data_IF_525479948533
#
_entry.id   IF_525479948533
#
_cell.length_a   1.000
_cell.length_b   1.000
_cell.length_c   1.000
_cell.angle_alpha   90.00
_cell.angle_beta   90.00
_cell.angle_gamma   90.00
#
_symmetry.space_group_name_H-M   'P 1'
#
loop_
_entity.id
_entity.type
_entity.pdbx_description
1 polymer ?
#
# COMPACT_ATOMS: atom_id res chain seq x y z
N UNK A 1 0.78 6.90 23.91
CA UNK A 1 1.97 6.59 24.26
C UNK A 1 2.77 6.20 22.71
N UNK A 2 2.43 4.98 22.22
CA UNK A 2 2.60 4.10 21.24
C UNK A 2 3.38 5.06 19.76
N UNK A 3 2.44 6.42 19.78
CA UNK A 3 3.23 6.95 18.60
C UNK A 3 3.92 8.52 19.36
N UNK A 4 4.17 8.37 20.84
CA UNK A 4 4.92 9.82 20.91
C UNK A 4 6.55 9.24 21.50
N UNK A 5 6.91 8.12 21.63
CA UNK A 5 7.82 7.48 21.72
C UNK A 5 8.81 8.02 22.80
N UNK A 6 7.64 8.45 24.02
CA UNK A 6 8.06 9.28 25.13
C UNK A 6 7.15 8.86 26.03
N UNK A 7 7.21 8.05 27.60
CA UNK A 7 7.13 8.31 28.39
C UNK A 7 7.60 8.52 29.83
N UNK A 8 7.23 9.39 30.93
CA UNK A 8 7.46 9.65 31.86
C UNK A 8 6.98 9.45 32.96
N UNK A 9 7.51 9.02 34.30
CA UNK A 9 6.57 8.93 35.48
C UNK A 9 7.53 8.37 36.71
N UNK A 10 6.77 9.34 37.56
CA UNK A 10 7.27 8.98 38.81
C UNK A 10 7.74 7.24 39.81
N UNK A 11 8.81 7.47 40.10
CA UNK A 11 9.24 6.09 40.50
C UNK A 11 8.15 5.32 41.56
N UNK A 12 7.69 6.20 42.50
CA UNK A 12 6.78 5.83 43.87
C UNK A 12 5.20 4.91 42.85
N UNK A 13 5.01 5.85 41.95
CA UNK A 13 3.59 5.63 40.79
C UNK A 13 4.13 4.26 40.43
N UNK A 14 5.58 4.31 39.79
CA UNK A 14 6.34 3.18 38.93
C UNK A 14 5.56 1.44 40.11
N UNK A 15 6.48 1.97 41.52
CA UNK A 15 6.44 0.48 42.38
C UNK A 15 5.17 0.07 42.27
N UNK A 16 3.61 1.21 42.64
CA UNK A 16 2.50 1.16 43.09
C UNK A 16 2.00 0.41 41.90
N UNK A 17 2.36 0.66 40.26
CA UNK A 17 1.40 0.11 39.72
C UNK A 17 2.17 -1.55 39.16
N UNK A 18 3.23 -1.67 39.49
CA UNK A 18 3.89 -2.84 38.68
C UNK A 18 4.02 -3.75 40.46
N UNK A 19 3.21 -3.08 41.39
CA UNK A 19 2.92 -4.24 42.77
C UNK A 19 4.73 -4.63 43.48
N UNK A 20 5.77 -3.69 43.02
CA UNK A 20 7.37 -3.64 43.08
C UNK A 20 7.36 -3.61 45.02
N UNK A 21 8.06 -4.36 45.55
CA UNK A 21 8.52 -4.38 46.88
C UNK A 21 8.76 -2.87 47.58
N UNK A 22 8.06 -2.83 48.49
CA UNK A 22 8.96 -1.30 49.23
C UNK A 22 10.13 -1.61 49.37
N UNK A 23 10.60 -2.67 49.66
CA UNK A 23 12.32 -3.23 50.67
C UNK A 23 12.68 -3.10 49.59
N UNK A 24 12.47 -3.17 48.03
CA UNK A 24 13.55 -3.02 46.57
C UNK A 24 14.22 -1.62 46.64
N UNK A 25 15.74 -1.70 46.34
CA UNK A 25 16.78 -0.40 46.50
C UNK A 25 16.82 -0.29 44.82
N UNK A 26 16.75 0.77 44.62
CA UNK A 26 17.22 1.17 43.26
C UNK A 26 17.94 0.18 42.20
N UNK A 27 18.79 -0.65 43.08
CA UNK A 27 19.65 -1.54 42.69
C UNK A 27 18.96 -3.04 42.08
N UNK A 28 18.57 -3.42 42.89
CA UNK A 28 17.21 -4.76 42.96
C UNK A 28 16.42 -3.88 41.85
N UNK A 29 15.93 -2.66 41.63
CA UNK A 29 14.57 -2.57 40.73
C UNK A 29 15.30 -2.51 39.04
N UNK A 30 16.39 -2.15 38.99
CA UNK A 30 17.44 -1.99 37.81
C UNK A 30 17.45 -3.61 37.52
N UNK A 31 17.96 -4.41 38.24
CA UNK A 31 18.27 -6.10 37.97
C UNK A 31 17.37 -6.65 37.90
N UNK A 32 15.82 -6.67 39.00
CA UNK A 32 14.72 -7.48 38.90
C UNK A 32 13.51 -6.79 38.00
N UNK A 33 13.63 -5.89 37.50
CA UNK A 33 12.14 -4.99 36.85
C UNK A 33 12.80 -4.49 35.71
N UNK A 34 13.64 -3.87 35.55
CA UNK A 34 13.99 -2.67 34.66
C UNK A 34 14.73 -3.99 33.66
N UNK A 35 15.78 -4.68 33.76
CA UNK A 35 16.26 -5.75 33.01
C UNK A 35 15.60 -6.43 31.99
N UNK A 36 14.35 -7.26 33.13
CA UNK A 36 13.83 -8.00 32.68
C UNK A 36 12.48 -7.09 31.52
N UNK A 37 12.20 -6.30 31.92
CA UNK A 37 11.34 -5.42 31.26
C UNK A 37 11.68 -4.95 29.95
N UNK A 38 13.31 -4.80 29.52
CA UNK A 38 14.06 -4.26 28.63
C UNK A 38 14.14 -5.75 27.47
N UNK A 39 14.82 -6.35 27.90
CA UNK A 39 15.22 -7.94 27.56
C UNK A 39 13.60 -8.22 26.70
N UNK A 40 12.13 -8.15 27.52
CA UNK A 40 10.62 -8.35 26.81
C UNK A 40 10.23 -7.96 25.74
N UNK A 41 10.29 -6.33 26.44
CA UNK A 41 10.13 -4.92 25.04
C UNK A 41 10.86 -4.68 23.94
N UNK A 42 11.80 -5.24 24.32
CA UNK A 42 13.08 -5.15 22.66
C UNK A 42 12.45 -5.43 21.50
N UNK A 43 11.78 -6.46 21.50
CA UNK A 43 10.80 -7.26 20.51
C UNK A 43 9.88 -6.76 20.07
N UNK A 44 9.15 -5.61 20.95
CA UNK A 44 7.98 -4.83 20.62
C UNK A 44 8.39 -3.27 20.24
N UNK A 45 9.10 -2.92 20.87
CA UNK A 45 9.56 -1.39 21.10
C UNK A 45 11.11 -1.27 20.61
N UNK A 46 11.12 -0.67 19.43
CA UNK A 46 12.59 -0.18 18.72
C UNK A 46 13.35 0.57 19.62
N UNK A 47 14.82 0.48 19.74
CA UNK A 47 15.16 1.35 20.41
C UNK A 47 15.26 1.74 21.94
N UNK A 48 14.48 0.65 22.81
CA UNK A 48 13.80 1.26 24.09
C UNK A 48 15.03 1.35 25.31
N UNK A 49 15.04 2.24 25.83
CA UNK A 49 15.83 2.90 26.91
C UNK A 49 15.03 3.38 27.87
N UNK A 50 15.81 2.96 29.35
CA UNK A 50 15.19 3.66 30.37
C UNK A 50 16.51 4.72 30.60
N UNK A 51 15.71 5.99 31.15
CA UNK A 51 16.49 6.56 31.82
C UNK A 51 16.11 7.11 33.17
N UNK A 52 17.34 7.45 33.87
CA UNK A 52 16.92 7.16 35.83
C UNK A 52 17.15 9.01 35.76
N UNK A 53 15.90 9.74 36.25
CA UNK A 53 16.23 11.15 36.47
C UNK A 53 15.93 11.39 38.26
N UNK A 54 17.47 11.85 38.06
CA UNK A 54 17.73 12.26 40.00
C UNK A 54 16.91 13.61 40.22
N UNK A 55 16.06 13.33 41.42
CA UNK A 55 15.42 14.23 42.07
C UNK A 55 16.49 15.80 41.79
N UNK A 56 15.67 17.18 41.61
CA UNK A 56 16.34 18.57 41.86
C UNK A 56 17.11 18.30 43.05
N UNK A 57 16.57 18.28 44.18
CA UNK A 57 17.64 18.04 45.37
C UNK A 57 17.80 16.89 45.70
N UNK A 58 19.20 16.48 45.81
CA UNK A 58 19.53 15.23 46.33
C UNK A 58 20.41 14.32 45.09
N UNK A 59 20.66 12.64 45.99
CA UNK A 59 21.17 11.59 44.80
C UNK A 59 19.74 10.90 44.52
N UNK A 60 18.79 10.82 45.22
CA UNK A 60 17.55 10.09 44.87
C UNK A 60 17.07 9.95 43.26
N UNK A 61 16.81 9.08 43.21
CA UNK A 61 15.96 8.98 41.69
C UNK A 61 14.61 9.22 42.13
N UNK A 62 13.88 9.70 41.44
CA UNK A 62 12.37 9.99 41.31
C UNK A 62 11.49 10.08 40.12
N UNK A 63 12.07 9.98 38.85
CA UNK A 63 11.70 9.93 37.46
C UNK A 63 12.28 8.54 37.40
N UNK A 64 11.34 7.67 36.44
CA UNK A 64 11.90 7.38 35.38
C UNK A 64 11.41 7.33 34.03
N UNK A 65 12.12 7.80 32.92
CA UNK A 65 11.84 8.24 31.62
C UNK A 65 11.93 6.85 30.94
N UNK A 66 11.22 6.67 29.58
CA UNK A 66 11.30 5.85 28.85
C UNK A 66 10.97 6.39 27.22
N UNK A 67 12.29 6.24 26.72
CA UNK A 67 12.44 6.43 25.21
C UNK A 67 12.34 5.71 24.01
N UNK A 68 12.12 5.56 23.88
CA UNK A 68 11.53 4.20 22.43
C UNK A 68 11.24 4.98 21.30
N UNK A 69 11.34 4.31 20.25
CA UNK A 69 10.98 4.85 18.75
C UNK A 69 9.83 4.90 18.30
N UNK A 70 9.21 5.76 17.86
CA UNK A 70 7.24 5.95 17.98
C UNK A 70 6.70 4.80 17.03
N UNK A 71 5.71 3.87 16.97
CA UNK A 71 5.30 3.14 16.06
C UNK A 71 4.44 3.91 14.70
N UNK A 72 5.14 3.58 13.90
CA UNK A 72 4.58 4.01 12.40
C UNK A 72 3.33 3.80 12.23
N UNK A 73 2.62 4.69 12.44
CA UNK A 73 0.99 4.65 12.06
C UNK A 73 0.67 3.84 11.01
N UNK A 74 0.30 2.84 10.64
CA UNK A 74 -0.29 2.37 9.15
C UNK A 74 -1.60 2.81 9.10
N UNK A 75 -2.04 3.61 10.14
CA UNK A 75 -2.96 3.97 9.85
C UNK A 75 -2.78 5.78 9.28
N UNK A 76 -2.52 5.79 8.01
CA UNK A 76 -2.85 6.20 6.75
C UNK A 76 -3.91 5.41 6.01
N UNK A 77 -5.47 5.99 6.40
CA UNK A 77 -6.31 5.72 5.16
C UNK A 77 -5.82 6.26 4.19
N UNK A 78 -4.91 5.60 3.27
CA UNK A 78 -4.09 6.49 1.95
C UNK A 78 -5.26 6.44 1.42
N UNK A 79 -5.51 7.95 1.12
CA UNK A 79 -5.92 8.65 0.04
C UNK A 79 -4.38 8.11 -0.82
N UNK A 80 -4.89 7.18 -1.88
CA UNK A 80 -4.27 6.93 -2.60
C UNK A 80 -3.30 8.00 -3.23
N UNK A 81 -2.19 8.54 -3.22
CA UNK A 81 -1.45 9.29 -3.60
C UNK A 81 -1.86 9.28 -5.15
N UNK A 82 -2.59 10.12 -5.56
CA UNK A 82 -2.82 9.90 -7.30
C UNK A 82 -1.23 9.91 -7.82
N UNK A 83 -0.48 8.67 -7.75
CA UNK A 83 0.29 8.94 -8.98
C UNK A 83 -0.12 9.26 -10.19
N UNK A 84 -1.04 10.42 -10.49
CA UNK A 84 -1.47 10.76 -11.70
C UNK A 84 -1.35 11.90 -11.96
N UNK A 85 -0.68 12.84 -11.31
CA UNK A 85 -1.10 14.11 -11.23
C UNK A 85 -0.96 14.89 -12.65
N UNK A 86 0.24 13.83 -13.49
CA UNK A 86 0.33 14.49 -15.20
C UNK A 86 -0.62 14.24 -15.95
N UNK A 87 -2.03 13.30 -15.61
CA UNK A 87 -2.70 12.23 -17.05
C UNK A 87 -3.75 13.59 -16.75
N UNK A 88 -3.92 14.32 -17.72
CA UNK A 88 -5.38 15.04 -18.61
C UNK A 88 -6.57 13.63 -18.35
N UNK A 89 -7.66 13.66 -17.42
CA UNK A 89 -8.61 12.99 -17.71
C UNK A 89 -9.19 13.43 -19.65
N UNK A 90 -8.30 12.81 -20.51
CA UNK A 90 -8.80 12.67 -21.54
C UNK A 90 -10.34 11.82 -21.70
N UNK A 91 -11.37 12.62 -22.64
CA UNK A 91 -12.52 12.47 -21.90
C UNK A 91 -12.54 11.13 -23.36
N UNK A 92 -12.22 9.87 -22.98
CA UNK A 92 -12.65 8.96 -23.65
C UNK A 92 -13.84 8.34 -23.73
N UNK A 93 -14.51 8.57 -24.70
CA UNK A 93 -15.70 7.74 -25.44
C UNK A 93 -16.19 6.61 -24.94
N UNK A 94 -17.55 6.22 -24.68
CA UNK A 94 -17.86 5.51 -24.24
C UNK A 94 -18.85 4.33 -25.22
N UNK A 95 -18.28 4.37 -26.03
CA UNK A 95 -18.68 3.98 -27.76
C UNK A 95 -18.07 2.64 -27.64
N UNK A 96 -19.11 1.65 -27.61
CA UNK A 96 -18.61 -0.20 -27.46
C UNK A 96 -19.14 -0.36 -29.19
N UNK A 97 -17.71 0.02 -29.78
CA UNK A 97 -17.97 0.73 -31.09
C UNK A 97 -16.56 -0.65 -31.36
N UNK A 98 -17.12 -2.08 -31.99
CA UNK A 98 -16.07 -2.57 -32.05
C UNK A 98 -14.44 -2.40 -33.19
N UNK A 99 -13.35 -2.39 -32.67
CA UNK A 99 -12.65 -2.46 -33.86
C UNK A 99 -11.74 -2.31 -34.26
N UNK A 100 -12.65 -3.61 -34.82
CA UNK A 100 -12.82 -3.99 -36.14
C UNK A 100 -13.57 -3.18 -37.10
N UNK A 101 -14.27 -1.73 -36.87
CA UNK A 101 -14.65 -1.21 -37.22
C UNK A 101 -14.32 -0.21 -38.23
N UNK A 102 -13.57 0.37 -36.80
CA UNK A 102 -12.14 1.47 -37.39
C UNK A 102 -10.84 0.57 -38.51
N UNK A 103 -10.90 -0.54 -38.65
CA UNK A 103 -9.89 -1.10 -39.65
C UNK A 103 -10.48 -1.59 -40.80
N UNK A 104 -11.72 -1.56 -40.77
CA UNK A 104 -12.63 -1.37 -42.25
C UNK A 104 -12.69 -0.29 -43.09
N UNK A 105 -12.04 0.55 -42.13
CA UNK A 105 -11.68 2.11 -42.72
C UNK A 105 -9.79 2.37 -43.56
N UNK A 106 -9.00 1.45 -43.32
CA UNK A 106 -7.83 1.04 -43.64
C UNK A 106 -7.76 0.56 -44.50
N UNK A 107 -8.16 -0.78 -44.72
CA UNK A 107 -8.05 -1.31 -45.67
C UNK A 107 -9.35 -1.04 -47.00
N UNK A 108 -8.64 -0.08 -47.63
CA UNK A 108 -9.17 0.23 -49.15
C UNK A 108 -7.96 0.39 -49.73
N UNK A 109 -7.86 -0.51 -50.89
CA UNK A 109 -7.25 -0.77 -51.98
C UNK A 109 -6.21 -1.83 -52.24
N UNK A 110 -6.87 -2.94 -52.33
CA UNK A 110 -6.36 -4.07 -52.72
C UNK A 110 -5.67 -3.79 -54.70
N UNK A 111 -5.12 -4.15 -54.90
CA UNK A 111 -4.68 -3.48 -56.40
C UNK A 111 -5.35 -4.93 -56.92
N UNK A 112 -6.67 -4.23 -57.80
CA UNK A 112 -7.61 -5.50 -58.54
C UNK A 112 -6.51 -6.10 -59.56
N UNK A 113 -6.13 -7.08 -59.42
CA UNK A 113 -5.12 -8.30 -60.20
C UNK A 113 -6.41 -8.65 -60.49
N UNK A 114 -6.77 -8.47 -62.18
CA UNK A 114 -7.18 -9.01 -63.09
C UNK A 114 -6.82 -10.54 -63.46
N UNK A 115 -7.93 -11.67 -62.89
CA UNK A 115 -7.73 -12.93 -62.98
C UNK A 115 -8.69 -13.09 -64.19
N UNK A 116 -8.36 -13.79 -65.28
CA UNK A 116 -9.22 -14.15 -66.40
C UNK A 116 -10.25 -15.48 -65.99
N UNK A 117 -9.89 -16.32 -65.42
CA UNK A 117 -10.62 -17.24 -64.94
C UNK A 117 -12.14 -17.47 -64.11
N UNK A 118 -11.78 -15.57 -62.86
CA UNK A 118 -13.19 -15.33 -62.20
C UNK A 118 -13.83 -14.80 -63.12
N UNK A 119 -13.94 -13.94 -64.44
CA UNK A 119 -14.62 -13.22 -65.14
C UNK A 119 -15.10 -14.15 -66.32
N UNK A 120 -14.71 -15.61 -66.30
CA UNK A 120 -15.52 -16.74 -66.90
C UNK A 120 -16.88 -17.39 -65.99
N UNK A 121 -15.99 -17.59 -64.62
CA UNK A 121 -16.83 -17.96 -63.92
C UNK A 121 -18.09 -17.20 -63.85
N UNK A 122 -17.98 -15.95 -63.47
CA UNK A 122 -18.79 -14.95 -63.23
C UNK A 122 -19.97 -14.88 -64.74
N UNK A 123 -19.63 -15.15 -65.62
CA UNK A 123 -20.26 -14.78 -67.10
C UNK A 123 -21.30 -16.16 -67.09
N UNK A 124 -20.51 -17.38 -66.88
CA UNK A 124 -21.11 -18.80 -66.17
C UNK A 124 -22.34 -18.72 -65.60
N UNK A 125 -22.23 -17.88 -64.51
CA UNK A 125 -23.10 -18.07 -63.33
C UNK A 125 -24.04 -17.11 -63.67
N UNK A 126 -23.84 -15.85 -64.37
CA UNK A 126 -25.04 -15.16 -65.01
C UNK A 126 -26.07 -15.33 -66.01
N UNK A 127 -24.89 -16.83 -67.08
CA UNK A 127 -26.08 -17.61 -67.83
C UNK A 127 -26.74 -18.20 -67.45
N UNK A 128 -26.26 -18.69 -65.97
CA UNK A 128 -26.78 -19.81 -65.35
C UNK A 128 -28.06 -19.33 -64.69
N UNK A 129 -28.49 -17.63 -64.01
CA UNK A 129 -29.47 -17.43 -63.43
C UNK A 129 -30.42 -17.00 -64.83
N UNK A 130 -29.95 -16.63 -65.62
CA UNK A 130 -30.74 -16.17 -66.44
C UNK A 130 -31.66 -17.28 -67.06
N UNK A 131 -31.20 -18.01 -67.07
CA UNK A 131 -31.81 -19.61 -67.54
C UNK A 131 -33.01 -20.20 -66.57
N UNK A 132 -32.08 -19.95 -64.99
CA UNK A 132 -33.15 -20.39 -63.81
C UNK A 132 -34.26 -19.52 -63.56
N UNK A 133 -33.98 -18.02 -64.33
CA UNK A 133 -35.34 -17.11 -64.22
C UNK A 133 -36.28 -17.40 -65.25
N UNK A 134 -35.55 -18.12 -66.68
CA UNK A 134 -37.04 -18.39 -67.71
C UNK A 134 -37.53 -19.54 -67.61
N UNK A 135 -37.08 -20.86 -66.65
CA UNK A 135 -37.91 -21.91 -66.44
C UNK A 135 -38.68 -21.60 -65.77
#
# INVERSE_FOLDING_TARGET
>A
YKHTGYVKMNLDDFKNRLDVPKTYQMNDITKRVLKPIINELSTIFNNLHINKIKAKKGRKIEWLEFTFDAEKRIHNKRQPQMANIGKSRQHISREKTPKWLEERAHERQTPSEYDPQLEKERAAFLKQLEVDWEE
#
